data_IF_053439181955
#
_entry.id   IF_053439181955
#
_cell.length_a   1.000
_cell.length_b   1.000
_cell.length_c   1.000
_cell.angle_alpha   90.00
_cell.angle_beta   90.00
_cell.angle_gamma   90.00
#
_symmetry.space_group_name_H-M   'P 1'
#
loop_
_entity.id
_entity.type
_entity.pdbx_description
1 polymer ?
#
# COMPACT_ATOMS: atom_id res chain seq x y z
N UNK A 1 17.04 -36.13 29.47
CA UNK A 1 16.09 -35.47 31.05
C UNK A 1 14.59 -35.87 30.51
N UNK A 2 13.71 -35.99 29.72
CA UNK A 2 12.43 -36.70 29.97
C UNK A 2 12.43 -38.04 29.70
N UNK A 3 13.39 -38.85 29.45
CA UNK A 3 13.13 -40.45 29.37
C UNK A 3 13.23 -40.51 31.10
N UNK A 4 13.71 -40.22 31.72
CA UNK A 4 13.85 -40.73 33.70
C UNK A 4 12.55 -40.10 34.25
N UNK A 5 11.43 -41.28 34.67
CA UNK A 5 10.10 -40.31 35.49
C UNK A 5 10.57 -39.06 36.57
N UNK A 6 11.56 -40.05 37.10
CA UNK A 6 12.01 -38.79 38.21
C UNK A 6 12.83 -37.57 38.25
N UNK A 7 13.03 -37.30 37.02
CA UNK A 7 14.05 -36.24 36.55
C UNK A 7 13.00 -34.91 35.95
N UNK A 8 11.57 -35.11 35.79
CA UNK A 8 10.78 -34.35 34.87
C UNK A 8 9.76 -33.75 36.01
N UNK A 9 9.54 -32.00 36.24
CA UNK A 9 8.02 -31.74 36.31
C UNK A 9 7.94 -30.89 35.57
N UNK A 10 6.39 -30.36 36.05
CA UNK A 10 6.07 -29.36 35.06
C UNK A 10 6.85 -28.47 34.47
N UNK A 11 7.53 -27.43 35.49
CA UNK A 11 8.83 -26.76 35.17
C UNK A 11 10.13 -27.29 34.01
N UNK A 12 9.96 -28.19 34.12
CA UNK A 12 11.18 -28.74 33.22
C UNK A 12 10.44 -28.94 31.59
N UNK A 13 9.39 -30.01 31.59
CA UNK A 13 8.38 -29.29 30.38
C UNK A 13 8.24 -27.96 29.87
N UNK A 14 8.09 -26.82 30.61
CA UNK A 14 8.13 -26.15 30.13
C UNK A 14 9.14 -24.99 29.18
N UNK A 15 10.44 -25.47 29.87
CA UNK A 15 12.04 -25.07 29.56
C UNK A 15 11.81 -26.03 28.31
N UNK A 16 11.60 -27.20 28.39
CA UNK A 16 11.91 -27.91 27.11
C UNK A 16 11.21 -27.69 25.68
N UNK A 17 9.64 -26.61 26.32
CA UNK A 17 8.91 -26.17 24.83
C UNK A 17 9.07 -25.14 24.63
N UNK A 18 9.88 -24.09 25.94
CA UNK A 18 10.44 -22.74 24.91
C UNK A 18 11.66 -23.17 24.53
N UNK A 19 12.76 -24.09 24.50
CA UNK A 19 14.16 -24.43 24.01
C UNK A 19 13.68 -24.78 22.52
N UNK A 20 12.07 -25.76 22.41
CA UNK A 20 11.72 -26.24 20.93
C UNK A 20 11.19 -25.39 20.40
N UNK A 21 11.20 -23.94 21.17
CA UNK A 21 10.35 -23.03 20.02
C UNK A 21 11.41 -22.24 19.56
N UNK A 22 12.63 -21.96 20.07
CA UNK A 22 13.81 -21.26 19.98
C UNK A 22 14.54 -21.90 19.29
N UNK A 23 14.37 -23.19 19.17
CA UNK A 23 15.10 -23.73 17.44
C UNK A 23 14.37 -24.57 16.68
N UNK A 24 13.09 -23.52 16.58
CA UNK A 24 11.75 -24.16 15.85
C UNK A 24 11.79 -25.49 15.13
N UNK A 25 11.86 -26.36 16.38
CA UNK A 25 11.64 -27.54 16.13
C UNK A 25 10.55 -28.20 16.57
N UNK A 26 9.17 -27.89 15.84
CA UNK A 26 8.17 -28.33 15.81
C UNK A 26 7.88 -30.03 15.97
N UNK A 27 7.98 -30.96 15.32
CA UNK A 27 7.86 -32.39 15.63
C UNK A 27 8.54 -32.49 17.19
N UNK A 28 9.59 -32.21 17.95
CA UNK A 28 9.60 -32.69 19.08
C UNK A 28 9.31 -31.65 19.95
N UNK A 29 8.04 -30.80 19.86
CA UNK A 29 7.30 -30.15 20.57
C UNK A 29 6.19 -31.10 20.67
N UNK A 30 6.14 -31.77 19.61
CA UNK A 30 4.62 -32.35 19.45
C UNK A 30 4.80 -34.08 20.38
N UNK A 31 6.44 -34.62 20.36
CA UNK A 31 6.28 -35.18 21.15
C UNK A 31 6.72 -35.07 22.41
N UNK A 32 6.96 -33.57 22.91
CA UNK A 32 6.96 -33.39 23.99
C UNK A 32 5.67 -33.09 24.73
N UNK A 33 5.02 -32.83 23.89
CA UNK A 33 3.18 -32.56 24.37
C UNK A 33 2.74 -34.17 24.71
N UNK A 34 2.68 -35.12 24.13
CA UNK A 34 2.48 -36.05 23.92
C UNK A 34 2.81 -36.72 25.76
N UNK A 35 4.63 -36.74 25.79
CA UNK A 35 5.16 -36.81 27.10
C UNK A 35 4.16 -35.95 28.33
N UNK A 36 4.27 -34.92 28.10
CA UNK A 36 3.31 -34.00 29.27
C UNK A 36 2.05 -34.51 29.51
N UNK A 37 1.22 -35.47 28.46
CA UNK A 37 -0.15 -36.38 28.62
C UNK A 37 0.08 -37.43 29.17
N UNK A 38 1.07 -38.29 28.58
CA UNK A 38 1.54 -39.36 29.08
C UNK A 38 1.79 -39.39 30.72
N UNK A 39 2.97 -38.43 31.06
CA UNK A 39 3.10 -38.17 32.58
C UNK A 39 2.12 -37.61 33.66
N UNK A 40 0.81 -37.42 33.02
CA UNK A 40 -0.36 -36.89 34.00
C UNK A 40 0.07 -35.09 34.31
N UNK A 41 0.63 -34.71 33.25
CA UNK A 41 1.39 -33.02 34.12
C UNK A 41 0.62 -32.29 33.45
N UNK A 42 0.15 -32.71 32.17
CA UNK A 42 -1.72 -31.53 31.04
C UNK A 42 -2.49 -30.81 31.86
N UNK A 43 -2.90 -31.26 33.05
CA UNK A 43 -3.54 -30.47 34.12
C UNK A 43 -3.38 -29.34 34.08
N UNK A 44 -1.97 -28.76 34.39
CA UNK A 44 -1.71 -27.85 34.86
C UNK A 44 -1.44 -26.58 33.84
N UNK A 45 -2.35 -25.92 34.37
CA UNK A 45 -2.01 -24.50 33.00
C UNK A 45 -0.95 -23.58 32.95
N UNK A 46 0.19 -23.42 33.58
CA UNK A 46 1.50 -22.84 32.80
C UNK A 46 1.62 -24.02 31.93
N UNK A 47 1.31 -25.06 31.94
CA UNK A 47 2.06 -26.11 30.46
C UNK A 47 1.09 -26.04 29.66
N UNK A 48 -0.13 -26.04 30.13
CA UNK A 48 -1.48 -25.96 28.84
C UNK A 48 -1.22 -24.32 27.86
N UNK A 49 -0.79 -23.35 28.45
CA UNK A 49 -0.54 -21.85 28.54
C UNK A 49 0.83 -22.04 27.35
N UNK A 50 1.91 -22.71 27.85
CA UNK A 50 3.02 -22.79 26.43
C UNK A 50 3.11 -23.79 25.61
N UNK A 51 1.93 -24.73 25.74
CA UNK A 51 1.09 -25.64 24.37
C UNK A 51 0.66 -24.63 23.51
N UNK A 52 -0.63 -23.83 24.00
CA UNK A 52 -0.99 -22.77 23.34
C UNK A 52 -0.32 -22.13 22.60
N UNK A 53 0.31 -21.28 23.44
CA UNK A 53 1.68 -20.34 22.60
C UNK A 53 2.60 -21.19 21.32
N UNK A 54 2.94 -22.12 22.04
CA UNK A 54 3.74 -23.29 21.01
C UNK A 54 2.86 -23.49 19.27
N UNK A 55 1.50 -23.89 19.83
CA UNK A 55 0.18 -24.07 18.50
C UNK A 55 0.17 -23.24 17.87
N UNK A 56 0.18 -22.02 18.04
CA UNK A 56 0.23 -20.73 17.44
C UNK A 56 1.02 -20.23 17.34
N UNK A 57 2.45 -20.13 17.42
CA UNK A 57 3.58 -19.98 16.86
C UNK A 57 4.10 -21.16 15.60
N UNK A 58 3.40 -22.28 15.55
CA UNK A 58 3.44 -23.12 14.92
C UNK A 58 2.72 -23.02 13.67
N UNK A 59 1.96 -21.85 13.95
CA UNK A 59 0.11 -21.51 13.05
C UNK A 59 -0.93 -22.16 13.05
N UNK A 60 -0.72 -23.25 14.15
CA UNK A 60 -1.51 -24.20 14.08
C UNK A 60 -2.75 -23.82 15.28
N UNK A 61 -3.51 -23.21 15.04
CA UNK A 61 -4.48 -22.44 16.02
C UNK A 61 -5.65 -23.56 16.06
N UNK A 62 -5.83 -24.76 15.13
CA UNK A 62 -6.97 -25.75 15.64
C UNK A 62 -6.16 -26.37 17.01
N UNK A 63 -5.22 -26.96 17.25
CA UNK A 63 -4.31 -27.37 18.46
C UNK A 63 -4.28 -26.50 19.14
N UNK A 64 -4.01 -25.17 19.03
CA UNK A 64 -4.01 -24.55 19.80
C UNK A 64 -5.26 -24.19 20.52
N UNK A 65 -6.78 -24.37 20.39
CA UNK A 65 -7.92 -24.00 20.64
C UNK A 65 -8.10 -25.26 21.31
N UNK A 66 -8.23 -26.37 20.48
CA UNK A 66 -8.15 -27.58 21.67
C UNK A 66 -7.70 -27.57 22.75
N UNK A 67 -6.47 -27.29 23.36
CA UNK A 67 -5.44 -27.08 24.44
C UNK A 67 -5.95 -26.19 25.17
N UNK A 68 -6.52 -25.14 24.72
CA UNK A 68 -7.39 -24.05 25.45
C UNK A 68 -8.80 -24.30 25.96
N UNK A 69 -9.69 -25.29 25.23
CA UNK A 69 -10.85 -26.25 25.66
C UNK A 69 -10.56 -26.94 26.64
N UNK A 70 -9.42 -27.41 26.89
CA UNK A 70 -9.46 -27.86 28.27
C UNK A 70 -8.57 -27.56 29.44
N UNK A 71 -8.45 -26.54 29.56
CA UNK A 71 -8.65 -25.75 30.48
C UNK A 71 -9.66 -25.33 30.98
N UNK A 72 -9.73 -26.21 32.58
CA UNK A 72 -11.03 -25.17 33.67
C UNK A 72 -11.26 -24.10 34.04
N UNK A 73 -10.09 -23.31 34.20
CA UNK A 73 -10.39 -22.09 34.77
C UNK A 73 -9.03 -21.33 33.71
N UNK A 74 -9.80 -20.69 32.62
CA UNK A 74 -8.34 -20.17 31.70
C UNK A 74 -8.08 -18.64 32.83
N UNK A 75 -6.72 -18.20 32.37
CA UNK A 75 -5.96 -17.40 33.11
C UNK A 75 -5.88 -15.79 32.08
N UNK A 76 -5.85 -15.10 32.38
CA UNK A 76 -5.76 -14.06 31.20
C UNK A 76 -4.64 -14.60 30.55
N UNK A 77 -3.68 -14.80 31.06
CA UNK A 77 -2.60 -15.86 29.97
C UNK A 77 -3.24 -16.41 28.98
N UNK A 78 -4.07 -17.63 29.22
CA UNK A 78 -4.49 -18.21 28.34
C UNK A 78 -5.36 -17.68 26.92
N UNK A 79 -6.46 -16.46 27.43
CA UNK A 79 -7.54 -15.68 26.75
C UNK A 79 -6.56 -15.25 26.23
N UNK A 80 -5.41 -14.28 26.66
CA UNK A 80 -4.32 -13.26 25.43
C UNK A 80 -3.66 -14.33 24.72
N UNK A 81 -3.25 -15.57 24.82
CA UNK A 81 -2.82 -16.25 23.72
C UNK A 81 -3.94 -16.55 22.71
N UNK A 82 -4.99 -17.35 23.14
CA UNK A 82 -5.98 -17.63 21.96
C UNK A 82 -6.47 -16.46 21.17
N UNK A 83 -6.75 -15.67 22.21
CA UNK A 83 -7.18 -13.98 21.10
C UNK A 83 -6.13 -13.94 19.92
N UNK A 84 -4.53 -13.79 20.67
CA UNK A 84 -3.59 -13.13 19.79
C UNK A 84 -3.87 -14.03 18.54
N UNK A 85 -3.53 -15.38 19.14
CA UNK A 85 -3.54 -16.61 17.77
C UNK A 85 -4.22 -16.49 16.70
N UNK A 86 -5.57 -16.31 17.14
CA UNK A 86 -6.72 -16.08 16.11
C UNK A 86 -6.62 -14.96 15.03
N UNK A 87 -5.81 -13.71 15.72
CA UNK A 87 -6.01 -12.21 15.35
C UNK A 87 -4.53 -12.78 14.31
N UNK A 88 -3.55 -14.00 14.87
CA UNK A 88 -2.35 -13.96 14.04
C UNK A 88 -2.20 -14.83 12.82
N UNK A 89 -3.05 -15.73 12.57
CA UNK A 89 -3.39 -16.72 11.88
C UNK A 89 -4.43 -16.17 11.00
N UNK A 90 -5.06 -14.51 11.19
CA UNK A 90 -6.10 -13.87 10.24
C UNK A 90 -7.41 -14.54 10.29
N UNK A 91 -7.81 -15.22 11.39
CA UNK A 91 -9.05 -15.57 11.72
C UNK A 91 -9.93 -14.26 12.69
N UNK A 92 -9.59 -13.30 11.92
CA UNK A 92 -10.38 -11.99 12.98
C UNK A 92 -12.02 -11.79 13.59
N UNK A 93 -12.59 -12.38 13.39
CA UNK A 93 -13.97 -13.03 13.83
C UNK A 93 -13.81 -13.84 15.00
N UNK A 94 -13.17 -15.28 14.85
CA UNK A 94 -12.74 -15.42 16.13
C UNK A 94 -12.13 -14.83 17.32
N UNK A 95 -11.05 -14.00 17.07
CA UNK A 95 -10.35 -13.66 18.25
C UNK A 95 -11.58 -12.12 18.20
N UNK A 96 -11.94 -11.18 17.72
CA UNK A 96 -13.42 -10.79 18.39
C UNK A 96 -14.21 -11.65 19.57
N UNK A 97 -14.77 -12.32 18.43
CA UNK A 97 -15.59 -13.79 19.67
C UNK A 97 -14.77 -14.11 21.17
N UNK A 98 -13.76 -14.46 20.79
CA UNK A 98 -13.55 -15.07 21.55
C UNK A 98 -12.78 -14.00 23.07
N UNK A 99 -12.64 -12.66 22.51
CA UNK A 99 -12.25 -11.55 23.57
C UNK A 99 -13.87 -11.32 24.09
N UNK A 100 -15.07 -11.55 23.52
CA UNK A 100 -16.05 -10.98 24.29
C UNK A 100 -16.88 -11.97 25.10
N UNK A 101 -16.42 -13.33 24.87
CA UNK A 101 -16.90 -14.03 26.08
C UNK A 101 -15.36 -13.89 27.41
N UNK A 102 -14.32 -13.47 26.95
CA UNK A 102 -13.55 -13.88 28.14
C UNK A 102 -13.93 -13.36 29.50
N UNK A 103 -13.87 -14.03 30.45
CA UNK A 103 -14.51 -14.49 31.92
C UNK A 103 -13.31 -13.15 32.75
N UNK A 104 -12.40 -12.73 32.12
CA UNK A 104 -10.96 -12.37 33.64
C UNK A 104 -10.89 -11.07 32.23
N UNK A 105 -10.25 -9.89 33.48
CA UNK A 105 -9.90 -8.51 32.52
C UNK A 105 -9.37 -8.79 31.41
N UNK A 106 -9.42 -8.32 30.52
CA UNK A 106 -8.27 -8.33 29.28
C UNK A 106 -6.96 -7.32 29.74
N UNK A 107 -5.63 -7.55 29.61
CA UNK A 107 -4.14 -6.76 29.68
C UNK A 107 -4.69 -6.12 28.14
N UNK A 108 -3.32 -5.57 28.66
CA UNK A 108 -3.11 -4.54 26.72
C UNK A 108 -2.58 -5.32 25.78
N UNK A 109 -1.76 -6.27 25.88
CA UNK A 109 -1.83 -7.27 24.65
C UNK A 109 -2.89 -8.35 24.23
N UNK A 110 -3.82 -8.52 25.10
CA UNK A 110 -5.27 -8.78 24.84
C UNK A 110 -6.06 -7.60 23.80
N UNK A 111 -5.74 -6.83 24.07
CA UNK A 111 -6.90 -5.31 23.75
C UNK A 111 -5.99 -5.12 22.38
N UNK A 112 -4.38 -5.26 22.04
CA UNK A 112 -3.89 -5.19 20.84
C UNK A 112 -4.38 -5.92 19.98
N UNK A 113 -4.20 -7.35 20.11
CA UNK A 113 -4.79 -8.05 19.55
C UNK A 113 -6.10 -8.02 18.98
N UNK A 114 -7.18 -7.72 19.61
CA UNK A 114 -7.91 -7.98 19.38
C UNK A 114 -8.53 -6.38 18.75
N UNK A 115 -8.13 -5.52 18.64
CA UNK A 115 -8.00 -4.16 18.06
C UNK A 115 -7.23 -4.35 16.72
N UNK A 116 -6.04 -5.13 16.96
CA UNK A 116 -5.82 -5.87 15.55
C UNK A 116 -6.65 -6.55 14.39
N UNK A 117 -7.40 -7.70 15.04
CA UNK A 117 -8.78 -8.33 14.77
C UNK A 117 -9.88 -7.00 13.99
N UNK A 118 -10.08 -5.91 14.47
CA UNK A 118 -11.33 -4.89 14.25
C UNK A 118 -10.39 -4.34 12.69
N UNK A 119 -8.89 -4.05 12.91
CA UNK A 119 -8.74 -3.56 12.13
C UNK A 119 -8.99 -3.88 10.35
N UNK A 120 -8.41 -5.26 10.79
CA UNK A 120 -8.74 -5.99 9.54
C UNK A 120 -10.11 -6.50 9.10
N UNK A 121 -11.27 -6.54 10.21
CA UNK A 121 -12.51 -6.67 9.52
C UNK A 121 -13.15 -4.90 9.18
N UNK A 122 -12.39 -4.33 9.49
CA UNK A 122 -12.85 -2.85 9.79
C UNK A 122 -14.06 -2.48 10.45
N UNK A 123 -14.23 -2.89 11.57
CA UNK A 123 -15.42 -2.84 12.76
C UNK A 123 -15.57 -1.68 13.92
N UNK A 124 -15.56 -1.02 13.02
CA UNK A 124 -15.54 0.57 13.81
C UNK A 124 -16.02 0.81 14.97
N UNK A 125 -17.76 0.20 15.20
CA UNK A 125 -18.71 0.15 16.60
C UNK A 125 -17.71 -1.19 17.54
N UNK A 126 -17.37 -1.90 17.54
CA UNK A 126 -16.72 -2.91 18.22
C UNK A 126 -15.54 -2.39 18.77
N UNK A 127 -14.41 -1.83 17.91
CA UNK A 127 -13.18 -0.87 18.21
C UNK A 127 -13.74 0.13 18.98
N UNK A 128 -14.39 0.83 18.60
CA UNK A 128 -14.54 1.94 20.12
C UNK A 128 -15.37 1.28 20.93
N UNK A 129 -16.35 0.15 21.12
CA UNK A 129 -16.35 -0.46 22.35
C UNK A 129 -15.53 -1.15 23.24
N UNK A 130 -14.18 -1.40 22.65
CA UNK A 130 -12.93 -1.91 23.12
C UNK A 130 -12.47 -0.29 23.74
N UNK A 131 -12.41 0.78 22.73
CA UNK A 131 -11.65 1.88 22.92
C UNK A 131 -12.31 2.46 24.61
N UNK A 132 -13.33 2.46 25.00
CA UNK A 132 -14.30 2.55 25.88
C UNK A 132 -14.07 1.70 26.92
N UNK A 133 -13.88 0.47 27.28
CA UNK A 133 -13.40 -0.23 28.03
C UNK A 133 -11.73 0.05 28.47
N UNK A 134 -11.30 0.60 27.50
CA UNK A 134 -9.66 0.64 27.91
C UNK A 134 -9.63 1.98 28.77
N UNK A 135 -10.28 3.24 28.32
CA UNK A 135 -10.56 4.16 29.11
C UNK A 135 -11.37 3.50 30.32
N UNK A 136 -11.77 3.08 30.67
CA UNK A 136 -13.06 2.63 32.17
C UNK A 136 -12.25 1.74 32.92
N UNK A 137 -11.09 1.15 32.50
CA UNK A 137 -10.85 -0.16 33.18
C UNK A 137 -9.40 -0.36 33.35
N UNK A 138 -8.53 0.16 32.19
CA UNK A 138 -7.33 0.12 32.07
C UNK A 138 -6.82 1.92 32.51
N UNK A 139 -6.60 2.39 33.49
CA UNK A 139 -5.67 3.14 34.18
C UNK A 139 -4.21 3.17 34.27
N UNK A 140 -3.74 3.33 32.71
CA UNK A 140 -2.24 3.16 32.63
C UNK A 140 -1.61 4.18 31.59
N UNK A 141 -0.93 5.37 31.82
CA UNK A 141 -0.12 5.66 30.56
C UNK A 141 0.55 4.41 30.03
N UNK A 142 -0.04 3.87 28.99
CA UNK A 142 0.59 3.18 28.49
C UNK A 142 0.45 3.16 27.03
N UNK A 143 1.97 4.31 26.18
CA UNK A 143 2.21 4.69 24.92
C UNK A 143 1.98 3.27 23.87
N UNK A 144 2.12 2.41 24.78
CA UNK A 144 2.21 0.75 23.65
C UNK A 144 0.44 0.79 23.03
N UNK A 145 -0.56 0.69 23.95
CA UNK A 145 -2.23 0.73 24.24
C UNK A 145 -2.71 2.08 23.15
N UNK A 146 -2.22 3.18 23.89
CA UNK A 146 -2.75 4.73 23.13
C UNK A 146 -2.35 4.22 21.05
N UNK A 147 -1.04 3.79 21.06
CA UNK A 147 -0.31 3.75 19.56
C UNK A 147 -0.98 2.54 18.69
N UNK A 148 -2.02 1.16 19.87
CA UNK A 148 -2.20 0.49 19.23
C UNK A 148 -4.00 0.93 18.90
N UNK A 149 -4.25 2.14 19.64
CA UNK A 149 -5.71 2.89 19.32
C UNK A 149 -5.93 3.39 18.12
N UNK A 150 -4.70 4.26 18.34
CA UNK A 150 -4.26 5.23 17.10
C UNK A 150 -4.25 4.79 16.05
N UNK A 151 -3.46 3.84 15.70
CA UNK A 151 -3.62 2.48 14.41
C UNK A 151 -4.57 2.06 14.23
N UNK A 152 -5.87 1.81 14.94
CA UNK A 152 -6.96 1.37 15.19
C UNK A 152 -7.80 2.26 14.11
N UNK A 153 -8.04 3.43 14.70
CA UNK A 153 -8.46 4.74 14.54
C UNK A 153 -8.26 5.36 12.66
N UNK A 154 -6.60 5.17 12.41
CA UNK A 154 -5.97 5.49 11.27
C UNK A 154 -6.60 4.31 9.89
N UNK A 155 -6.13 3.23 10.68
CA UNK A 155 -6.85 1.91 9.88
C UNK A 155 -8.09 2.09 9.31
N UNK A 156 -9.47 1.80 10.30
CA UNK A 156 -10.28 1.79 9.84
C UNK A 156 -11.09 3.46 9.14
N UNK A 157 -10.17 3.95 9.26
CA UNK A 157 -10.23 5.64 8.08
C UNK A 157 -10.84 6.80 9.01
N UNK A 158 -10.93 6.51 10.25
CA UNK A 158 -12.05 7.34 11.74
C UNK A 158 -10.34 8.57 11.75
N UNK A 159 -10.31 9.42 10.81
CA UNK A 159 -9.39 10.39 11.02
C UNK A 159 -9.26 11.10 11.92
N UNK A 160 -10.59 11.25 12.31
CA UNK A 160 -11.35 12.63 13.06
C UNK A 160 -10.70 11.80 14.93
N UNK A 161 -11.52 11.01 14.78
CA UNK A 161 -11.39 10.01 16.33
C UNK A 161 -9.57 9.93 16.50
N UNK A 162 -8.98 9.26 15.43
CA UNK A 162 -7.60 8.89 15.22
C UNK A 162 -6.71 10.36 15.97
N UNK A 163 -7.36 11.41 15.02
CA UNK A 163 -6.39 12.99 16.02
C UNK A 163 -6.96 13.29 17.19
N UNK A 164 -8.16 12.62 17.93
CA UNK A 164 -8.68 13.11 19.16
C UNK A 164 -7.94 12.09 19.87
N UNK A 165 -7.76 10.88 19.95
CA UNK A 165 -6.91 10.02 20.79
C UNK A 165 -5.61 10.31 20.49
N UNK A 166 -5.07 10.85 19.60
CA UNK A 166 -3.18 11.40 19.76
C UNK A 166 -3.15 12.98 20.38
N UNK A 167 -4.28 13.78 20.16
CA UNK A 167 -4.03 15.03 20.98
C UNK A 167 -4.43 14.80 22.85
N UNK A 168 -5.04 13.61 23.09
CA UNK A 168 -5.36 13.19 24.63
C UNK A 168 -4.10 12.24 25.06
N UNK A 169 -3.50 12.19 23.88
CA UNK A 169 -2.28 10.85 24.50
C UNK A 169 -1.21 11.63 25.57
N UNK A 170 -1.22 11.38 26.76
CA UNK A 170 0.13 12.21 28.00
C UNK A 170 1.27 11.66 27.26
N UNK A 171 1.80 10.68 26.50
CA UNK A 171 3.26 10.94 26.00
C UNK A 171 3.28 10.02 24.70
N UNK A 172 3.42 11.11 24.22
CA UNK A 172 3.55 10.51 21.98
C UNK A 172 4.85 10.40 22.12
N UNK A 173 5.29 9.35 21.34
CA UNK A 173 6.85 8.55 20.52
C UNK A 173 6.53 8.75 19.00
N UNK A 174 7.97 8.53 18.67
CA UNK A 174 7.88 8.67 17.29
C UNK A 174 6.49 7.40 16.20
N UNK A 175 6.45 6.57 17.26
CA UNK A 175 5.35 5.79 16.17
C UNK A 175 3.74 6.36 16.55
N UNK A 176 3.13 6.76 17.34
CA UNK A 176 2.26 7.92 17.77
C UNK A 176 2.42 8.85 16.73
N UNK A 177 3.27 10.07 16.47
CA UNK A 177 3.78 10.89 15.22
C UNK A 177 3.48 10.29 13.78
N UNK A 178 4.41 9.06 13.84
CA UNK A 178 4.24 8.69 12.30
C UNK A 178 3.09 7.75 11.81
N UNK A 179 2.34 7.68 12.72
CA UNK A 179 0.94 6.57 12.37
C UNK A 179 0.10 7.97 11.78
N UNK A 180 0.13 9.26 12.69
CA UNK A 180 -0.74 9.97 11.99
C UNK A 180 -0.23 11.36 11.02
N UNK A 181 1.06 11.11 11.19
CA UNK A 181 1.59 11.87 9.75
C UNK A 181 1.39 10.37 8.50
N UNK A 182 1.63 9.88 9.01
CA UNK A 182 0.86 8.34 7.40
C UNK A 182 0.04 8.23 7.32
N UNK A 183 -1.27 8.06 8.39
CA UNK A 183 -2.54 7.96 7.98
C UNK A 183 -3.11 8.99 7.75
N UNK A 184 -2.82 10.53 7.40
CA UNK A 184 -3.16 11.36 7.17
C UNK A 184 -2.72 11.42 5.72
N UNK A 185 -1.34 11.21 5.11
CA UNK A 185 -1.45 10.95 4.00
C UNK A 185 -1.65 9.79 2.87
N UNK A 186 -2.06 8.53 3.46
CA UNK A 186 -2.61 7.50 3.13
C UNK A 186 -3.98 7.62 2.11
N UNK A 187 -4.78 8.95 3.26
CA UNK A 187 -6.10 9.43 3.41
C UNK A 187 -6.03 10.19 2.06
N UNK A 188 -5.35 10.93 1.86
CA UNK A 188 -5.23 12.42 0.67
C UNK A 188 -4.95 13.23 1.54
N UNK A 189 -4.96 13.93 2.67
CA UNK A 189 -4.79 15.02 3.53
C UNK A 189 -3.58 15.45 3.92
N UNK A 190 -2.95 15.66 2.82
CA UNK A 190 -1.46 15.59 2.92
C UNK A 190 -0.77 17.48 3.34
N UNK A 191 -1.89 18.25 3.74
CA UNK A 191 -1.73 19.16 4.41
C UNK A 191 -1.83 19.02 5.71
N UNK A 192 -2.87 18.58 6.19
CA UNK A 192 -2.88 18.11 7.58
C UNK A 192 -1.60 16.79 7.84
N UNK A 193 -1.17 16.08 7.15
CA UNK A 193 -0.11 15.61 7.67
C UNK A 193 1.20 15.97 7.64
N UNK A 194 1.38 17.51 6.67
CA UNK A 194 2.33 18.39 7.22
C UNK A 194 2.22 19.29 8.20
N UNK A 195 0.89 19.71 8.74
CA UNK A 195 1.03 20.08 10.11
C UNK A 195 1.38 19.33 11.26
N UNK A 196 0.88 18.17 10.73
CA UNK A 196 1.33 17.45 12.17
C UNK A 196 2.88 17.07 11.92
N UNK A 197 3.49 16.81 10.86
CA UNK A 197 4.67 16.77 10.87
C UNK A 197 5.62 18.07 11.30
N UNK A 198 5.14 19.09 11.39
CA UNK A 198 5.51 20.74 11.86
C UNK A 198 5.13 20.68 13.46
N UNK A 199 4.15 20.38 14.05
CA UNK A 199 3.99 20.16 14.98
C UNK A 199 5.44 19.38 15.85
N UNK A 200 4.95 17.91 15.06
CA UNK A 200 6.28 17.07 15.69
C UNK A 200 8.16 17.24 15.90
N UNK A 201 8.15 18.65 14.64
CA UNK A 201 9.69 19.09 14.51
C UNK A 201 9.68 20.08 15.74
N UNK A 202 8.47 20.53 16.02
CA UNK A 202 8.51 22.07 16.88
C UNK A 202 8.80 22.19 18.47
N UNK A 203 7.93 20.49 19.02
CA UNK A 203 7.50 20.04 20.24
C UNK A 203 8.61 19.68 20.56
N UNK A 204 9.65 18.72 19.70
CA UNK A 204 10.69 18.33 20.14
C UNK A 204 10.64 16.94 20.88
N UNK A 205 8.91 16.68 21.40
CA UNK A 205 8.99 15.37 21.63
C UNK A 205 9.60 13.75 21.37
N UNK A 206 9.55 14.04 20.08
CA UNK A 206 10.14 13.03 19.35
C UNK A 206 10.94 13.36 17.98
N UNK A 207 11.87 12.59 17.61
CA UNK A 207 12.19 13.01 15.95
C UNK A 207 11.65 11.95 15.12
N UNK A 208 11.26 12.95 13.74
CA UNK A 208 11.20 12.13 12.94
C UNK A 208 11.90 10.76 12.53
N UNK A 209 11.58 9.79 12.49
CA UNK A 209 12.23 9.01 11.68
C UNK A 209 11.96 8.76 9.70
N UNK A 210 13.10 7.93 9.50
CA UNK A 210 12.68 7.17 8.08
C UNK A 210 11.24 7.20 7.49
N UNK A 211 10.42 6.62 7.98
CA UNK A 211 8.95 5.89 7.87
C UNK A 211 8.39 7.75 7.79
N UNK A 212 8.32 8.36 8.58
CA UNK A 212 8.10 9.97 9.02
C UNK A 212 8.33 10.65 7.61
N UNK A 213 10.05 11.09 7.75
CA UNK A 213 10.69 11.56 6.28
C UNK A 213 9.85 10.96 5.02
N UNK A 214 10.00 9.33 5.01
CA UNK A 214 9.22 8.96 3.45
C UNK A 214 7.46 10.11 3.51
N UNK A 215 6.85 9.36 4.35
CA UNK A 215 5.26 10.15 4.33
C UNK A 215 5.37 11.53 4.23
N UNK A 216 5.78 12.28 4.67
CA UNK A 216 5.62 13.83 4.55
C UNK A 216 6.83 14.15 2.92
N UNK A 217 7.28 13.44 2.77
CA UNK A 217 7.85 14.27 1.35
C UNK A 217 6.97 13.37 0.21
N UNK A 218 6.09 12.31 0.13
CA UNK A 218 5.49 11.92 -0.42
C UNK A 218 3.60 12.86 -0.21
N UNK A 219 3.78 13.13 0.91
CA UNK A 219 2.43 14.62 1.00
C UNK A 219 3.02 15.96 0.37
N UNK A 220 4.50 16.27 0.24
CA UNK A 220 5.31 16.91 -0.46
C UNK A 220 4.68 17.24 -2.11
N UNK A 221 5.07 15.89 -2.50
CA UNK A 221 5.40 15.56 -3.87
C UNK A 221 3.69 15.39 -4.53
N UNK A 222 2.56 15.27 -3.76
CA UNK A 222 0.82 15.19 -3.54
C UNK A 222 0.24 17.05 -3.95
N UNK A 223 1.40 17.29 -3.10
CA UNK A 223 0.97 19.31 -2.92
C UNK A 223 1.42 19.68 -4.29
N UNK A 224 2.70 19.18 -4.57
CA UNK A 224 3.42 19.78 -5.61
C UNK A 224 4.28 21.17 -5.04
N UNK A 225 4.40 20.78 -3.56
CA UNK A 225 5.37 21.99 -3.10
C UNK A 225 6.63 22.00 -2.67
N UNK A 226 7.48 23.01 -3.78
CA UNK A 226 8.81 22.45 -3.98
C UNK A 226 9.66 23.14 -2.41
N UNK A 227 9.06 24.43 -1.85
CA UNK A 227 9.44 25.13 -0.82
C UNK A 227 9.21 23.96 0.25
N UNK A 228 8.51 22.66 0.45
CA UNK A 228 8.21 21.98 1.32
C UNK A 228 9.02 20.76 1.20
N UNK A 229 9.30 20.62 0.26
CA UNK A 229 9.83 19.70 -0.14
C UNK A 229 11.58 20.04 0.07
N UNK A 230 12.04 21.02 -0.35
CA UNK A 230 13.42 21.42 0.09
C UNK A 230 13.77 21.80 1.75
N UNK A 231 12.91 21.96 2.10
CA UNK A 231 12.86 22.11 3.59
C UNK A 231 12.63 21.00 4.43
N UNK A 232 11.83 20.18 3.76
CA UNK A 232 12.66 18.40 4.07
C UNK A 232 13.73 18.06 4.25
N UNK A 233 14.21 18.33 2.74
CA UNK A 233 15.19 17.62 2.52
C UNK A 233 16.63 17.95 3.33
N UNK A 234 16.76 19.69 3.35
CA UNK A 234 17.91 20.58 4.17
C UNK A 234 17.65 19.72 5.75
N UNK A 235 16.17 19.49 6.04
CA UNK A 235 16.39 19.28 7.37
C UNK A 235 16.82 17.25 7.41
N UNK A 236 16.78 16.44 6.61
CA UNK A 236 17.14 15.11 6.50
C UNK A 236 18.82 15.39 6.14
N UNK A 237 19.43 16.30 5.64
CA UNK A 237 20.67 17.20 5.22
C UNK A 237 21.37 16.71 6.37
N UNK A 238 21.06 17.48 7.32
CA UNK A 238 21.78 18.35 8.47
C UNK A 238 21.31 16.78 9.76
N UNK A 239 21.28 15.61 9.45
CA UNK A 239 20.75 14.63 10.28
C UNK A 239 22.02 13.51 9.82
N UNK A 240 22.85 13.13 10.68
CA UNK A 240 23.13 11.87 11.16
C UNK A 240 22.91 10.28 10.84
N UNK A 241 21.65 10.64 11.68
CA UNK A 241 20.95 9.19 11.89
C UNK A 241 19.93 8.74 10.62
N UNK A 242 19.31 9.53 9.60
CA UNK A 242 18.96 8.84 8.69
C UNK A 242 19.75 9.21 7.50
N UNK A 243 20.27 8.59 6.96
CA UNK A 243 21.04 8.57 5.49
C UNK A 243 20.49 8.74 4.23
N UNK A 244 20.55 9.77 3.70
CA UNK A 244 20.14 10.10 2.16
C UNK A 244 20.27 8.81 0.97
N UNK A 245 19.51 7.80 1.50
CA UNK A 245 19.95 6.05 0.97
C UNK A 245 18.49 5.37 0.84
N UNK A 246 18.21 4.20 0.08
CA UNK A 246 17.63 3.29 -0.18
C UNK A 246 15.90 4.11 -0.35
N UNK A 247 14.97 4.18 0.55
CA UNK A 247 13.78 4.54 0.77
C UNK A 247 13.70 5.77 0.62
N UNK A 248 14.51 6.58 1.58
CA UNK A 248 14.71 7.94 1.71
C UNK A 248 15.46 8.94 0.99
N UNK A 249 16.05 8.46 -0.02
CA UNK A 249 16.32 8.71 -1.19
C UNK A 249 15.32 8.67 -2.17
N UNK A 250 15.28 7.69 -2.17
CA UNK A 250 13.69 7.28 -3.34
C UNK A 250 12.89 8.23 -3.10
N UNK A 251 12.23 8.69 -2.00
CA UNK A 251 11.30 9.46 -1.83
C UNK A 251 11.74 10.99 -2.07
N UNK A 252 13.13 11.54 -1.94
CA UNK A 252 13.46 13.02 -2.10
C UNK A 252 13.67 12.34 -3.45
N UNK A 253 14.09 11.72 -4.53
CA UNK A 253 13.91 11.97 -5.70
C UNK A 253 12.71 11.95 -6.36
N UNK A 254 11.76 11.01 -5.81
CA UNK A 254 10.34 11.77 -6.47
C UNK A 254 9.69 12.73 -6.00
N UNK A 255 9.79 13.36 -4.79
CA UNK A 255 9.48 14.34 -4.41
C UNK A 255 9.97 15.40 -5.40
N UNK A 256 11.01 15.95 -5.51
CA UNK A 256 12.00 16.64 -6.30
C UNK A 256 10.92 16.39 -7.56
N UNK A 257 11.20 15.47 -8.41
CA UNK A 257 10.64 15.17 -9.59
C UNK A 257 9.04 15.53 -9.57
N UNK A 258 8.05 15.11 -8.80
CA UNK A 258 6.56 15.93 -8.92
C UNK A 258 6.23 16.93 -8.43
N UNK A 259 7.35 18.02 -7.52
CA UNK A 259 7.24 19.35 -7.58
C UNK A 259 7.96 20.34 -9.03
N UNK A 260 8.57 19.56 -9.80
CA UNK A 260 8.89 20.12 -11.15
C UNK A 260 10.00 20.47 -11.17
N UNK A 261 11.42 20.56 -9.89
CA UNK A 261 12.97 20.58 -9.60
C UNK A 261 13.37 19.00 -10.32
N UNK A 262 13.50 18.89 -11.32
CA UNK A 262 14.11 17.47 -12.09
C UNK A 262 15.76 17.87 -11.73
N UNK A 263 16.04 18.26 -11.87
CA UNK A 263 17.65 18.75 -11.49
C UNK A 263 18.11 18.57 -10.43
N UNK A 264 17.35 18.86 -9.02
CA UNK A 264 17.48 18.07 -7.96
C UNK A 264 17.39 16.52 -7.64
N UNK A 265 16.41 16.35 -8.20
CA UNK A 265 16.05 14.63 -7.96
C UNK A 265 17.31 14.07 -8.86
N UNK A 266 17.69 14.46 -9.83
CA UNK A 266 18.92 13.64 -10.87
C UNK A 266 20.29 14.33 -9.85
N UNK A 267 20.76 15.03 -8.96
CA UNK A 267 21.49 15.39 -7.99
C UNK A 267 21.86 14.37 -6.98
N UNK A 268 20.35 14.33 -6.14
CA UNK A 268 20.08 13.24 -5.02
C UNK A 268 20.51 12.19 -5.65
N UNK A 269 19.91 12.06 -7.00
CA UNK A 269 20.45 10.31 -7.40
C UNK A 269 21.78 9.75 -7.92
N UNK A 270 22.05 10.77 -8.17
CA UNK A 270 23.97 10.38 -8.29
C UNK A 270 24.20 10.37 -6.88
N UNK A 271 24.01 11.21 -6.20
CA UNK A 271 24.66 10.86 -4.14
C UNK A 271 24.41 9.49 -3.57
N UNK A 272 23.18 8.90 -3.66
CA UNK A 272 22.78 7.90 -3.69
C UNK A 272 23.75 6.46 -3.96
N UNK A 273 24.69 5.79 -3.16
CA UNK A 273 25.82 4.55 -3.09
C UNK A 273 25.00 3.53 -3.66
N UNK A 274 23.92 3.22 -3.63
CA UNK A 274 23.55 1.91 -3.64
C UNK A 274 21.84 2.07 -4.70
N UNK A 275 21.84 2.00 -5.89
CA UNK A 275 21.23 2.56 -6.63
C UNK A 275 19.73 1.21 -6.90
N UNK A 276 19.13 0.82 -6.25
CA UNK A 276 18.19 0.21 -6.72
C UNK A 276 17.34 0.20 -7.67
N UNK A 277 16.22 -1.30 -7.88
CA UNK A 277 15.29 -0.62 -8.95
C UNK A 277 14.59 0.26 -9.17
N UNK A 278 14.24 0.60 -7.99
CA UNK A 278 13.24 1.96 -7.16
C UNK A 278 14.04 2.99 -7.52
N UNK A 279 15.25 3.20 -7.42
CA UNK A 279 16.07 4.65 -7.32
C UNK A 279 16.16 4.59 -8.96
N UNK A 280 16.26 4.05 -9.77
CA UNK A 280 16.66 4.15 -11.19
C UNK A 280 14.69 4.39 -11.96
N UNK A 281 13.66 3.45 -11.96
CA UNK A 281 12.70 3.45 -11.99
C UNK A 281 11.72 5.05 -11.29
N UNK A 282 12.39 5.33 -10.62
CA UNK A 282 11.85 6.92 -9.93
C UNK A 282 12.53 8.64 -10.86
N UNK A 283 13.76 8.05 -11.21
CA UNK A 283 14.70 8.80 -11.38
C UNK A 283 13.98 8.89 -13.18
N UNK A 284 13.95 7.88 -13.97
CA UNK A 284 13.51 7.75 -15.25
C UNK A 284 12.26 8.26 -14.98
N UNK A 285 11.13 7.60 -14.46
CA UNK A 285 9.76 8.46 -14.19
C UNK A 285 9.56 10.00 -14.15
N UNK A 286 10.82 10.29 -13.41
CA UNK A 286 10.95 12.03 -13.03
C UNK A 286 11.18 12.68 -14.01
N UNK A 287 12.27 12.21 -14.74
CA UNK A 287 12.58 13.22 -16.32
C UNK A 287 11.53 12.56 -17.24
N UNK A 288 10.43 11.80 -17.33
CA UNK A 288 9.72 11.50 -18.39
C UNK A 288 8.39 12.51 -17.86
N UNK A 289 8.18 12.48 -16.43
CA UNK A 289 6.87 13.37 -16.41
C UNK A 289 7.70 15.31 -16.29
N UNK A 290 8.41 15.54 -16.14
CA UNK A 290 9.06 16.74 -16.46
C UNK A 290 9.59 17.08 -18.25
N UNK A 291 8.77 16.45 -19.11
CA UNK A 291 8.66 16.32 -20.44
C UNK A 291 10.63 16.33 -20.83
N UNK A 292 11.57 15.88 -20.38
CA UNK A 292 12.29 15.40 -21.06
C UNK A 292 12.41 13.87 -21.44
N UNK A 293 11.69 13.38 -22.25
CA UNK A 293 11.48 12.41 -22.58
C UNK A 293 12.31 11.72 -23.63
N UNK A 294 13.23 12.68 -24.29
CA UNK A 294 14.31 12.22 -25.08
C UNK A 294 15.51 11.93 -24.13
N UNK A 295 16.22 12.37 -22.53
CA UNK A 295 16.76 11.68 -21.82
C UNK A 295 16.57 10.89 -21.04
N UNK A 296 14.87 10.20 -21.27
CA UNK A 296 14.89 8.58 -20.75
C UNK A 296 15.23 7.46 -21.46
N UNK A 297 15.79 7.01 -22.60
CA UNK A 297 16.38 6.19 -23.30
C UNK A 297 18.06 6.10 -22.83
N UNK A 298 18.76 7.27 -22.83
CA UNK A 298 20.10 7.25 -22.10
C UNK A 298 19.82 6.67 -20.77
N UNK A 299 18.93 7.03 -20.04
CA UNK A 299 18.99 6.82 -18.21
C UNK A 299 19.00 5.25 -18.59
N UNK A 300 17.76 4.52 -19.09
CA UNK A 300 17.54 3.20 -19.00
C UNK A 300 18.18 2.29 -19.45
N UNK A 301 19.29 2.69 -20.74
CA UNK A 301 21.28 2.30 -20.88
C UNK A 301 22.07 2.27 -19.75
N UNK A 302 22.12 3.05 -19.01
CA UNK A 302 22.70 3.50 -17.81
C UNK A 302 22.29 2.16 -16.77
N UNK A 303 20.89 2.07 -16.60
CA UNK A 303 20.88 0.82 -15.87
C UNK A 303 20.65 0.10 -15.91
N UNK A 304 20.81 -0.87 -17.14
CA UNK A 304 20.97 -1.85 -17.51
C UNK A 304 22.61 -1.71 -17.89
N UNK A 305 23.64 -1.09 -17.79
CA UNK A 305 24.94 -1.10 -17.70
C UNK A 305 25.29 -1.57 -16.47
N UNK A 306 24.62 -0.91 -15.28
CA UNK A 306 24.56 -1.29 -14.16
C UNK A 306 24.05 -2.31 -13.51
N UNK A 307 23.76 -3.33 -14.23
CA UNK A 307 23.18 -4.39 -14.51
C UNK A 307 21.74 -4.70 -13.72
N UNK A 308 21.21 -3.31 -13.55
CA UNK A 308 19.79 -3.33 -12.28
C UNK A 308 18.91 -3.87 -13.37
N UNK A 309 17.79 -4.67 -13.30
CA UNK A 309 16.92 -5.50 -14.18
C UNK A 309 15.62 -4.33 -13.84
N UNK A 310 14.79 -4.02 -15.11
CA UNK A 310 13.82 -2.94 -15.43
C UNK A 310 12.85 -3.66 -14.52
N UNK A 311 11.76 -2.70 -14.26
CA UNK A 311 10.48 -3.56 -13.52
C UNK A 311 9.07 -2.62 -14.25
N UNK A 312 7.93 -3.05 -14.05
CA UNK A 312 6.92 -2.44 -14.52
C UNK A 312 6.91 -1.04 -14.66
N UNK A 313 7.23 -0.49 -13.57
CA UNK A 313 7.10 1.39 -13.40
C UNK A 313 8.18 1.56 -14.20
N UNK A 314 9.69 1.30 -14.63
CA UNK A 314 10.47 1.70 -15.77
C UNK A 314 9.99 1.02 -17.23
N UNK A 315 8.87 0.33 -17.71
CA UNK A 315 8.47 0.69 -18.73
C UNK A 315 7.48 1.12 -19.30
N UNK A 316 6.52 1.33 -18.17
CA UNK A 316 5.19 2.56 -18.26
C UNK A 316 6.28 3.62 -18.40
N UNK A 317 7.02 4.13 -17.91
CA UNK A 317 8.26 5.45 -18.09
C UNK A 317 8.49 5.87 -19.01
N UNK A 318 9.12 4.51 -19.66
CA UNK A 318 9.65 4.92 -20.86
C UNK A 318 8.26 4.61 -22.36
N UNK A 319 7.69 3.78 -21.95
CA UNK A 319 6.87 3.87 -23.27
C UNK A 319 5.65 5.75 -22.90
N UNK A 320 5.83 5.65 -22.05
CA UNK A 320 4.88 7.46 -21.54
C UNK A 320 5.98 8.45 -22.04
N UNK A 321 7.16 8.52 -22.18
CA UNK A 321 7.95 9.27 -22.33
C UNK A 321 8.61 9.02 -23.84
N UNK A 322 8.67 8.23 -24.48
CA UNK A 322 8.50 8.29 -25.62
C UNK A 322 7.31 8.13 -26.43
N UNK A 323 6.02 7.84 -26.02
CA UNK A 323 4.95 8.79 -26.50
C UNK A 323 4.49 9.92 -26.36
N UNK A 324 5.15 10.82 -25.53
CA UNK A 324 5.15 12.50 -25.60
C UNK A 324 6.27 13.06 -25.93
N UNK A 325 7.21 12.30 -27.04
CA UNK A 325 8.63 12.36 -27.69
C UNK A 325 8.67 12.25 -28.83
N UNK A 326 7.36 11.55 -29.23
CA UNK A 326 7.38 10.90 -30.86
C UNK A 326 8.03 10.02 -31.08
N UNK A 327 8.81 9.61 -30.21
CA UNK A 327 9.75 8.37 -30.48
C UNK A 327 9.43 6.81 -30.44
N UNK A 328 8.34 6.48 -31.74
CA UNK A 328 7.68 5.59 -31.72
C UNK A 328 7.89 3.89 -31.86
N UNK A 329 9.10 4.01 -32.95
CA UNK A 329 9.65 2.84 -33.21
C UNK A 329 10.27 2.71 -32.43
N UNK A 330 11.24 3.33 -31.43
CA UNK A 330 11.58 2.94 -30.09
C UNK A 330 10.92 2.39 -29.06
N UNK A 331 9.74 3.21 -28.80
CA UNK A 331 8.65 2.73 -27.91
C UNK A 331 8.12 1.44 -27.86
N UNK A 332 7.67 1.00 -29.32
CA UNK A 332 7.54 0.17 -30.20
C UNK A 332 8.41 -1.42 -29.59
N UNK A 333 10.51 -0.64 -29.85
CA UNK A 333 11.12 -1.91 -29.25
C UNK A 333 11.10 -2.15 -27.97
N UNK A 334 11.03 -1.33 -27.31
CA UNK A 334 11.05 -0.84 -25.14
C UNK A 334 10.02 -2.28 -25.36
N UNK A 335 8.68 -2.33 -25.51
CA UNK A 335 7.51 -2.85 -25.67
C UNK A 335 7.84 -3.95 -26.09
N UNK A 336 8.66 -4.66 -27.24
CA UNK A 336 8.93 -6.44 -27.50
C UNK A 336 9.84 -6.23 -27.06
N UNK A 337 10.87 -5.73 -25.98
CA UNK A 337 12.08 -6.26 -25.09
C UNK A 337 11.46 -6.30 -24.29
N UNK A 338 10.47 -5.80 -23.44
CA UNK A 338 9.66 -6.30 -22.04
C UNK A 338 9.31 -7.31 -22.61
N UNK A 339 8.35 -7.92 -23.32
CA UNK A 339 7.35 -9.43 -23.50
C UNK A 339 8.17 -10.29 -23.83
N UNK A 340 9.28 -10.61 -24.58
CA UNK A 340 10.22 -11.45 -25.07
C UNK A 340 11.34 -11.51 -24.15
N UNK A 341 12.26 -10.88 -23.89
CA UNK A 341 13.34 -10.45 -23.20
C UNK A 341 13.11 -10.68 -21.48
N UNK A 342 12.59 -9.88 -21.02
CA UNK A 342 11.92 -9.60 -19.79
C UNK A 342 11.45 -10.40 -19.41
N UNK A 343 10.52 -11.16 -20.23
CA UNK A 343 9.43 -12.25 -19.50
C UNK A 343 8.04 -11.41 -18.68
N UNK A 344 8.12 -9.69 -18.93
CA UNK A 344 7.16 -9.12 -18.31
C UNK A 344 5.63 -9.37 -18.81
N UNK A 345 4.37 -9.19 -17.53
CA UNK A 345 3.49 -9.67 -17.89
C UNK A 345 3.11 -8.16 -18.07
N UNK A 346 2.30 -8.69 -19.75
CA UNK A 346 1.56 -7.36 -20.30
C UNK A 346 0.00 -7.21 -19.14
N UNK A 347 0.24 -5.62 -18.79
CA UNK A 347 -0.34 -5.37 -17.71
C UNK A 347 -1.43 -4.04 -18.74
N UNK A 348 -2.48 -3.65 -18.22
CA UNK A 348 -3.22 -2.54 -18.76
C UNK A 348 -2.55 -1.11 -18.97
N UNK A 349 -1.76 -0.88 -18.17
CA UNK A 349 -0.96 0.53 -18.24
C UNK A 349 0.10 0.56 -19.57
N UNK A 350 0.60 -0.93 -19.78
CA UNK A 350 1.47 -0.91 -20.99
C UNK A 350 0.63 -0.99 -21.95
N UNK A 351 -0.14 -1.58 -22.17
CA UNK A 351 -1.31 -1.51 -23.38
C UNK A 351 -1.74 0.01 -23.92
N UNK A 352 -2.07 0.67 -22.58
CA UNK A 352 -2.27 2.16 -22.95
C UNK A 352 -1.27 3.03 -23.50
N UNK A 353 -0.17 2.86 -23.11
CA UNK A 353 0.87 3.84 -23.15
C UNK A 353 1.19 2.99 -24.64
N UNK A 354 1.38 2.04 -25.50
CA UNK A 354 1.02 1.27 -26.61
C UNK A 354 0.00 2.18 -27.95
N UNK A 355 -1.19 2.22 -27.13
CA UNK A 355 -2.11 2.61 -27.94
C UNK A 355 -1.72 4.41 -27.79
N UNK A 356 -1.36 5.24 -26.44
CA UNK A 356 -1.30 6.23 -27.00
C UNK A 356 -0.06 6.64 -28.36
N UNK A 357 1.16 5.28 -27.89
CA UNK A 357 1.87 5.85 -29.19
C UNK A 357 1.57 5.90 -30.59
N UNK A 358 0.74 4.74 -30.96
CA UNK A 358 0.60 4.14 -32.10
C UNK A 358 -0.83 5.79 -32.29
N UNK A 359 -1.54 6.30 -31.59
CA UNK A 359 -2.30 7.25 -31.48
C UNK A 359 -1.92 8.82 -32.19
N UNK A 360 -1.34 8.49 -31.13
CA UNK A 360 0.24 10.70 -31.26
C UNK A 360 0.89 10.26 -32.81
N UNK A 361 1.48 9.32 -33.13
CA UNK A 361 1.88 9.12 -34.51
C UNK A 361 1.22 9.17 -36.16
N UNK A 362 -0.71 8.92 -35.68
CA UNK A 362 -1.28 8.79 -36.62
C UNK A 362 -1.58 7.04 -37.13
N UNK A 363 -0.75 6.37 -36.40
CA UNK A 363 -0.97 5.27 -36.85
C UNK A 363 -2.50 4.47 -36.18
N UNK A 364 -3.55 5.14 -36.35
CA UNK A 364 -4.49 4.71 -35.79
C UNK A 364 -5.30 2.98 -36.43
N UNK A 365 -5.27 2.73 -37.36
CA UNK A 365 -5.14 1.70 -37.85
C UNK A 365 -4.22 -0.04 -36.43
N UNK A 366 -2.76 0.15 -36.72
CA UNK A 366 -2.10 -0.46 -35.91
C UNK A 366 -2.84 -0.03 -34.60
N UNK A 367 -3.03 0.97 -34.01
CA UNK A 367 -3.64 0.81 -32.58
C UNK A 367 -5.00 0.15 -32.47
N UNK A 368 -5.83 0.38 -33.27
CA UNK A 368 -7.55 -0.64 -33.58
C UNK A 368 -7.08 -1.89 -33.73
N UNK A 369 -6.50 -2.37 -34.52
CA UNK A 369 -5.17 -4.04 -34.72
C UNK A 369 -4.90 -4.15 -33.22
N UNK A 370 -4.28 -3.74 -32.67
CA UNK A 370 -3.51 -3.31 -31.21
C UNK A 370 -4.36 -4.20 -30.11
N UNK A 371 -5.64 -2.97 -29.82
CA UNK A 371 -6.85 -3.48 -29.04
C UNK A 371 -7.48 -4.63 -29.79
N UNK A 372 -7.78 -4.70 -30.93
CA UNK A 372 -8.54 -6.02 -30.76
C UNK A 372 -8.04 -7.09 -31.09
N UNK A 373 -7.20 -7.39 -31.34
CA UNK A 373 -6.28 -8.95 -31.46
C UNK A 373 -4.84 -8.99 -30.82
N UNK A 374 -4.51 -7.73 -29.98
CA UNK A 374 -3.28 -8.23 -28.63
C UNK A 374 -3.99 -8.05 -27.69
N UNK A 375 -5.07 -7.42 -27.18
CA UNK A 375 -5.73 -7.21 -25.98
C UNK A 375 -7.49 -8.23 -26.25
N UNK A 376 -7.66 -7.94 -27.31
CA UNK A 376 -8.93 -8.80 -27.05
C UNK A 376 -9.03 -10.64 -26.98
N UNK A 377 -7.12 -11.07 -26.88
CA UNK A 377 -7.03 -12.60 -26.89
C UNK A 377 -7.66 -12.68 -25.60
N UNK A 378 -6.27 -12.12 -24.55
CA UNK A 378 -6.02 -12.13 -23.09
C UNK A 378 -6.62 -11.19 -22.09
N UNK A 379 -7.27 -10.31 -22.50
CA UNK A 379 -7.59 -8.83 -21.71
C UNK A 379 -8.95 -8.41 -22.40
N UNK A 380 -9.17 -7.67 -21.31
CA UNK A 380 -10.87 -6.76 -21.85
C UNK A 380 -9.93 -5.37 -21.67
N UNK A 381 -10.06 -4.74 -22.82
CA UNK A 381 -9.78 -3.26 -22.46
C UNK A 381 -10.86 -2.21 -21.70
N UNK A 382 -9.78 -1.60 -20.93
CA UNK A 382 -10.53 -0.58 -19.86
C UNK A 382 -10.74 0.78 -20.19
N UNK A 383 -11.02 1.63 -19.47
CA UNK A 383 -11.63 3.38 -20.28
C UNK A 383 -10.40 3.73 -20.90
N UNK A 384 -9.41 3.69 -20.26
CA UNK A 384 -8.24 4.89 -20.74
C UNK A 384 -8.08 4.48 -21.85
N UNK A 385 -7.46 3.02 -22.28
CA UNK A 385 -7.76 2.37 -23.40
C UNK A 385 -8.05 3.22 -24.88
N UNK A 386 -9.49 2.99 -24.53
CA UNK A 386 -10.37 3.40 -25.49
C UNK A 386 -10.53 5.35 -25.26
N UNK A 387 -9.95 5.51 -23.92
CA UNK A 387 -9.89 7.32 -24.55
C UNK A 387 -8.86 8.24 -24.95
N UNK A 388 -7.62 7.02 -25.08
CA UNK A 388 -6.64 7.15 -25.47
C UNK A 388 -6.82 6.80 -27.27
N UNK A 389 -7.32 5.87 -27.57
CA UNK A 389 -7.79 5.65 -28.93
C UNK A 389 -8.73 6.81 -30.07
N UNK A 390 -10.22 7.26 -28.70
CA UNK A 390 -10.95 8.27 -29.56
C UNK A 390 -10.15 9.71 -29.34
N UNK A 391 -8.87 10.15 -28.50
CA UNK A 391 -8.65 11.05 -28.33
C UNK A 391 -7.97 11.41 -29.72
N UNK A 392 -7.33 10.03 -29.71
CA UNK A 392 -6.33 9.99 -31.28
C UNK A 392 -7.11 10.03 -32.55
N UNK A 393 -8.19 9.59 -32.60
CA UNK A 393 -9.13 9.64 -33.77
C UNK A 393 -9.74 11.20 -33.89
N UNK A 394 -10.54 11.85 -32.84
CA UNK A 394 -9.96 13.42 -32.70
C UNK A 394 -9.33 14.18 -33.17
N UNK A 395 -8.01 13.67 -32.99
CA UNK A 395 -7.21 14.88 -33.30
C UNK A 395 -6.49 14.52 -34.84
N UNK A 396 -6.86 12.94 -35.43
CA UNK A 396 -6.38 12.91 -36.56
C UNK A 396 -7.64 12.93 -37.81
N UNK A 397 -8.69 13.64 -37.14
CA UNK A 397 -10.03 13.19 -37.89
C UNK A 397 -10.24 12.08 -38.38
N UNK A 398 -10.19 10.69 -37.78
CA UNK A 398 -10.76 9.35 -38.13
C UNK A 398 -12.43 9.47 -37.61
N UNK A 399 -13.14 9.68 -37.97
CA UNK A 399 -14.28 9.65 -37.69
C UNK A 399 -14.76 8.05 -38.12
N UNK A 400 -14.83 7.50 -38.67
CA UNK A 400 -14.88 6.12 -38.97
C UNK A 400 -14.78 5.31 -37.49
N UNK A 401 -13.36 5.51 -37.07
CA UNK A 401 -12.64 4.37 -36.22
C UNK A 401 -13.33 4.98 -34.87
N UNK A 402 -14.60 5.94 -34.51
CA UNK A 402 -15.08 6.80 -33.02
C UNK A 402 -16.10 5.92 -33.33
N UNK A 403 -16.98 6.01 -34.57
CA UNK A 403 -18.41 5.13 -34.88
C UNK A 403 -18.05 3.59 -33.89
N UNK A 404 -17.19 2.98 -34.91
CA UNK A 404 -16.77 1.78 -34.27
C UNK A 404 -16.57 1.55 -32.93
N UNK A 405 -15.39 2.06 -32.17
CA UNK A 405 -15.39 2.19 -30.68
C UNK A 405 -16.55 2.20 -30.25
N UNK A 406 -17.44 3.40 -30.38
CA UNK A 406 -18.94 3.79 -29.78
C UNK A 406 -19.62 2.20 -29.57
N UNK A 407 -19.91 2.01 -30.84
CA UNK A 407 -20.93 0.25 -31.33
C UNK A 407 -19.77 -0.35 -30.15
N UNK A 408 -18.74 -0.72 -30.16
CA UNK A 408 -18.60 -1.53 -29.50
C UNK A 408 -18.63 -1.26 -27.51
N UNK A 409 -17.88 0.46 -27.74
CA UNK A 409 -18.43 0.64 -25.95
C UNK A 409 -19.76 0.67 -25.23
N UNK A 410 -20.80 0.76 -26.26
CA UNK A 410 -22.32 0.60 -25.55
C UNK A 410 -22.73 -1.11 -26.14
N UNK A 411 -22.16 -1.46 -26.33
CA UNK A 411 -22.37 -3.20 -26.63
C UNK A 411 -21.47 -3.87 -25.33
N UNK A 412 -20.87 -3.52 -24.76
CA UNK A 412 -19.56 -4.04 -23.81
C UNK A 412 -19.77 -3.45 -22.40
N UNK A 413 -20.21 -2.16 -22.45
CA UNK A 413 -20.56 -1.46 -20.95
C UNK A 413 -19.47 -0.80 -20.77
N UNK A 414 -19.31 0.98 -20.69
CA UNK A 414 -18.09 1.28 -21.19
C UNK A 414 -18.68 2.72 -19.51
N UNK A 415 -17.48 3.10 -19.15
CA UNK A 415 -17.58 3.86 -18.05
C UNK A 415 -17.87 5.26 -18.62
N UNK A 416 -18.66 6.23 -17.77
CA UNK A 416 -18.94 7.13 -17.80
C UNK A 416 -18.21 8.31 -18.38
N UNK A 417 -17.18 8.49 -17.70
CA UNK A 417 -15.74 9.27 -18.42
C UNK A 417 -15.53 8.94 -19.77
N UNK A 418 -15.17 7.68 -20.34
CA UNK A 418 -14.95 7.48 -22.04
C UNK A 418 -15.79 7.43 -23.10
N UNK A 419 -17.50 7.52 -22.56
CA UNK A 419 -18.39 8.07 -23.24
C UNK A 419 -18.30 9.30 -22.94
N UNK A 420 -18.11 10.21 -22.27
CA UNK A 420 -17.99 11.80 -22.33
C UNK A 420 -16.68 12.31 -23.65
N UNK A 421 -15.82 11.27 -23.80
CA UNK A 421 -14.77 11.47 -24.40
C UNK A 421 -15.37 10.99 -25.79
N UNK A 422 -16.14 10.31 -26.48
CA UNK A 422 -16.56 10.00 -27.41
C UNK A 422 -17.72 10.83 -27.85
N UNK A 423 -18.46 11.45 -27.02
CA UNK A 423 -19.58 12.53 -27.22
C UNK A 423 -18.72 14.38 -27.22
N UNK A 424 -17.35 14.40 -26.79
CA UNK A 424 -16.61 15.50 -26.97
C UNK A 424 -16.54 15.36 -28.33
N UNK A 425 -15.74 14.20 -28.75
CA UNK A 425 -15.18 13.80 -30.25
C UNK A 425 -15.99 14.46 -30.97
N UNK A 426 -17.55 13.81 -31.36
CA UNK A 426 -18.47 13.80 -32.36
C UNK A 426 -18.74 15.69 -32.17
N UNK A 427 -18.89 16.14 -30.79
CA UNK A 427 -18.83 17.61 -30.82
C UNK A 427 -17.61 18.43 -31.48
N UNK A 428 -16.64 18.21 -31.58
CA UNK A 428 -15.80 19.07 -31.82
C UNK A 428 -15.98 18.93 -33.22
N UNK A 429 -16.49 17.47 -34.06
CA UNK A 429 -16.49 17.60 -35.00
C UNK A 429 -17.66 17.85 -35.72
N UNK A 430 -18.70 19.00 -35.47
CA UNK A 430 -19.65 19.71 -35.40
C UNK A 430 -20.92 18.88 -35.70
N UNK A 431 -21.24 17.73 -35.44
CA UNK A 431 -22.22 16.79 -35.16
C UNK A 431 -23.08 16.52 -33.70
N UNK A 432 -23.84 17.18 -33.63
CA UNK A 432 -24.19 17.81 -32.47
C UNK A 432 -25.58 16.33 -32.03
N UNK A 433 -26.01 15.85 -33.30
CA UNK A 433 -26.84 14.92 -32.72
C UNK A 433 -26.23 13.19 -32.47
N UNK A 434 -25.29 13.22 -32.75
CA UNK A 434 -24.81 11.64 -32.25
C UNK A 434 -23.84 12.18 -31.50
N UNK A 435 -23.90 13.34 -30.44
CA UNK A 435 -22.95 13.76 -29.09
C UNK A 435 -24.02 13.95 -28.50
N UNK A 436 -25.51 14.23 -28.80
CA UNK A 436 -26.74 14.50 -27.96
C UNK A 436 -27.14 12.36 -27.47
N UNK A 437 -26.87 11.71 -28.97
CA UNK A 437 -27.49 10.46 -28.23
C UNK A 437 -26.75 9.86 -27.19
N UNK A 438 -25.15 10.07 -27.47
CA UNK A 438 -24.42 9.74 -26.60
C UNK A 438 -24.36 9.86 -25.13
N UNK A 439 -24.51 10.95 -24.88
CA UNK A 439 -24.89 11.58 -23.71
C UNK A 439 -26.64 11.21 -22.91
N UNK A 440 -27.13 11.39 -24.39
CA UNK A 440 -28.82 10.42 -23.77
C UNK A 440 -28.46 8.66 -23.18
N UNK A 441 -27.30 8.33 -23.84
CA UNK A 441 -27.01 6.72 -23.34
C UNK A 441 -26.27 6.68 -22.02
N UNK A 442 -25.87 7.82 -21.49
CA UNK A 442 -25.07 8.16 -20.36
C UNK A 442 -25.79 8.20 -19.13
N UNK A 443 -27.11 9.20 -19.84
CA UNK A 443 -28.21 9.90 -18.33
C UNK A 443 -29.34 8.55 -18.23
N UNK A 444 -29.16 7.40 -19.14
CA UNK A 444 -30.12 6.24 -19.43
C UNK A 444 -29.15 5.08 -18.50
N UNK A 445 -27.76 4.95 -18.43
CA UNK A 445 -27.09 4.33 -17.85
C UNK A 445 -27.15 5.00 -16.38
N UNK A 446 -27.64 6.79 -16.05
CA UNK A 446 -26.87 6.76 -14.47
C UNK A 446 -25.72 7.56 -14.47
N UNK A 447 -24.82 7.53 -15.67
CA UNK A 447 -23.58 7.61 -15.48
C UNK A 447 -23.26 9.02 -15.09
N UNK A 448 -22.48 9.86 -14.54
CA UNK A 448 -22.33 10.86 -14.03
C UNK A 448 -20.27 11.61 -14.54
N UNK A 449 -20.37 12.36 -14.74
CA UNK A 449 -19.20 13.34 -15.11
C UNK A 449 -18.66 13.54 -14.25
N UNK A 450 -17.33 13.46 -13.80
CA UNK A 450 -16.50 13.63 -12.75
C UNK A 450 -15.37 14.55 -13.48
N UNK A 451 -15.36 15.79 -12.22
CA UNK A 451 -14.71 16.99 -13.01
C UNK A 451 -13.60 16.62 -12.59
N UNK A 452 -12.23 16.57 -13.12
CA UNK A 452 -11.10 16.89 -12.83
C UNK A 452 -10.58 18.29 -12.65
N UNK A 453 -9.42 18.14 -11.34
CA UNK A 453 -9.32 19.30 -11.08
C UNK A 453 -7.55 19.72 -11.11
N UNK A 454 -7.07 20.80 -10.85
CA UNK A 454 -5.58 20.87 -11.60
C UNK A 454 -5.21 21.81 -10.11
N UNK A 455 -3.71 21.60 -9.89
CA UNK A 455 -3.66 23.32 -8.96
C UNK A 455 -2.19 23.93 -9.64
N UNK A 456 -2.37 25.01 -8.88
CA UNK A 456 -1.18 25.49 -9.51
C UNK A 456 -0.34 26.52 -8.25
N UNK A 457 0.87 26.37 -7.37
CA UNK A 457 0.81 26.68 -6.89
C UNK A 457 1.65 28.49 -7.31
N UNK A 458 1.38 29.79 -7.33
CA UNK A 458 1.46 30.97 -7.74
C UNK A 458 2.85 31.75 -6.34
N UNK A 459 4.02 32.07 -7.18
CA UNK A 459 4.97 32.44 -6.32
C UNK A 459 3.87 33.76 -5.93
N UNK A 460 4.06 34.42 -4.68
CA UNK A 460 3.78 35.52 -4.47
C UNK A 460 4.86 36.82 -3.85
#
# INVERSE_FOLDING_TARGET
>A
MLQNPLTHNHFTFNFALKACRSTNSFHKSQEIHAHVTKSGHFSHTHIQNSLIHLYVTGNDIVSAFRVFETIVSPTVVSWTSIVSGFSKCGFYENAIGMFSVMDVDPNANTVVSVLSACCNLKELNFGKSVHCYVIKRLDQENVILDNALLNFYVKVGSLDDARQVFDEMPKRDVVSWSTMVGGFVQRGFCRKAVSVFDEMVKQKEAKPNEATIVNVLAACASLGSLSLCESVHSYVQQRRDIPVEGNVGNAIINAHAKCGNITSAIHVFKTIRFKDTISWSTVINGVAMNGLGRHVLPLFGLMLVHGVPPDDVTFISLLTACSHSGLVDEGLMLFKGMVKIYGGIVNERHCACVVDLYARSGRLKEAEDFVTFVMGMDMEPDGPVWGALVSACRVHGNEVMVRRVRETLVEKGASGGTLCLVSNSYASSSRWDESMEVRNVMSFLGLKKMAGCSWIELDV
#
